data_IF_037370161483
#
_entry.id   IF_037370161483
#
_cell.length_a   1.000
_cell.length_b   1.000
_cell.length_c   1.000
_cell.angle_alpha   90.00
_cell.angle_beta   90.00
_cell.angle_gamma   90.00
#
_symmetry.space_group_name_H-M   'P 1'
#
loop_
_entity.id
_entity.type
_entity.pdbx_description
1 polymer ?
#
# COMPACT_ATOMS: atom_id res chain seq x y z
N UNK A 1 -2.22 10.38 -0.75
CA UNK A 1 -0.74 11.45 -0.70
C UNK A 1 0.10 10.33 -0.13
N UNK A 2 1.34 10.66 -1.14
CA UNK A 2 2.34 10.05 -0.68
C UNK A 2 3.35 10.95 0.69
N UNK A 3 2.94 10.41 2.27
CA UNK A 3 3.63 11.57 2.66
C UNK A 3 5.13 10.78 3.39
N UNK A 4 6.29 11.30 2.58
CA UNK A 4 7.47 11.15 2.75
C UNK A 4 7.67 9.92 1.93
N UNK A 5 9.69 10.29 1.90
CA UNK A 5 10.12 8.72 1.05
C UNK A 5 9.54 7.12 1.67
N UNK A 6 9.01 7.09 2.51
CA UNK A 6 8.32 6.01 3.41
C UNK A 6 6.90 5.02 3.75
N UNK A 7 6.04 6.22 3.50
CA UNK A 7 5.09 5.92 3.75
C UNK A 7 3.79 6.40 2.75
N UNK A 8 3.05 5.71 2.09
CA UNK A 8 2.23 5.99 1.18
C UNK A 8 0.74 5.49 2.02
N UNK A 9 0.26 7.06 2.12
CA UNK A 9 -1.66 7.07 2.69
C UNK A 9 -2.07 7.42 1.53
N UNK A 10 -3.01 6.28 1.14
CA UNK A 10 -4.24 6.61 0.02
C UNK A 10 -5.12 6.95 0.87
N UNK A 11 -5.86 7.98 0.85
CA UNK A 11 -7.15 8.64 1.80
C UNK A 11 -8.57 7.68 1.17
N UNK A 12 -8.97 6.70 2.10
CA UNK A 12 -10.34 6.14 1.83
C UNK A 12 -11.52 7.18 1.30
N UNK A 13 -12.26 7.56 0.63
CA UNK A 13 -13.03 8.70 0.09
C UNK A 13 -14.33 8.26 -0.25
N UNK A 14 -14.56 7.13 0.15
CA UNK A 14 -15.84 6.09 0.08
C UNK A 14 -16.36 5.24 1.25
N UNK A 15 -17.18 5.40 1.98
CA UNK A 15 -18.07 4.57 2.49
C UNK A 15 -18.21 2.87 1.91
N UNK A 16 -17.47 2.13 2.43
CA UNK A 16 -17.84 0.75 2.34
C UNK A 16 -16.47 -0.04 1.08
N UNK A 17 -16.19 1.03 0.46
CA UNK A 17 -14.36 0.84 0.14
C UNK A 17 -13.33 -0.23 0.69
N UNK A 18 -13.90 -1.65 0.57
CA UNK A 18 -13.27 -2.67 1.14
C UNK A 18 -11.43 -2.71 -0.13
N UNK A 19 -11.19 -2.43 -1.03
CA UNK A 19 -10.28 -3.09 -2.11
C UNK A 19 -10.23 -1.53 -2.85
N UNK A 20 -8.63 -1.19 -3.12
CA UNK A 20 -8.23 -0.30 -3.89
C UNK A 20 -6.84 -0.60 -4.86
N UNK A 21 -7.05 0.54 -5.30
CA UNK A 21 -5.34 0.45 -6.41
C UNK A 21 -4.57 1.00 -5.56
N UNK A 22 -3.38 0.31 -5.79
CA UNK A 22 -2.14 1.17 -4.94
C UNK A 22 -1.02 1.23 -6.02
N UNK A 23 -0.39 2.13 -6.20
CA UNK A 23 0.73 1.86 -7.08
C UNK A 23 2.00 1.83 -6.02
N UNK A 24 3.04 1.28 -6.18
CA UNK A 24 4.31 0.73 -5.93
C UNK A 24 5.45 1.43 -6.58
N UNK A 25 6.59 2.43 -6.42
CA UNK A 25 6.97 3.42 -7.44
C UNK A 25 8.34 2.42 -7.37
N UNK A 26 9.54 2.82 -8.17
CA UNK A 26 10.77 1.29 -8.67
C UNK A 26 11.16 1.64 -6.78
N UNK A 27 11.43 0.47 -6.53
CA UNK A 27 11.51 0.02 -4.74
C UNK A 27 11.72 -1.62 -4.71
N UNK A 28 11.71 -1.78 -3.75
CA UNK A 28 11.16 -3.07 -2.53
C UNK A 28 10.31 -2.31 -1.83
N UNK A 29 9.28 -3.09 -1.60
CA UNK A 29 8.29 -2.58 -0.41
C UNK A 29 7.94 -3.87 0.46
N UNK A 30 7.91 -3.84 1.80
CA UNK A 30 7.25 -4.46 2.23
C UNK A 30 6.09 -4.36 2.62
N UNK A 31 5.09 -5.16 2.92
CA UNK A 31 3.85 -4.70 3.59
C UNK A 31 3.78 -5.17 5.02
N UNK A 32 3.10 -4.01 5.52
CA UNK A 32 3.10 -4.36 7.14
C UNK A 32 2.81 -5.40 7.54
N UNK A 33 1.35 -6.21 7.67
CA UNK A 33 0.20 -6.96 7.82
C UNK A 33 1.16 -8.15 7.27
N UNK A 34 2.13 -8.31 6.74
CA UNK A 34 2.79 -9.34 6.25
C UNK A 34 4.01 -9.45 5.86
N UNK A 35 4.65 -9.39 7.15
CA UNK A 35 6.70 -9.17 6.88
C UNK A 35 6.91 -9.85 5.94
N UNK A 36 6.49 -11.27 5.20
CA UNK A 36 6.71 -12.19 4.44
C UNK A 36 6.58 -12.06 3.29
N UNK A 37 5.70 -10.57 2.67
CA UNK A 37 5.57 -10.34 1.38
C UNK A 37 6.17 -9.17 1.12
N UNK A 38 7.08 -8.93 0.28
CA UNK A 38 7.65 -8.43 -0.40
C UNK A 38 7.54 -8.08 -2.05
N UNK A 39 7.54 -6.70 -2.45
CA UNK A 39 6.62 -6.59 -3.79
C UNK A 39 7.33 -5.90 -4.26
N UNK A 40 7.71 -5.84 -5.71
CA UNK A 40 8.86 -5.09 -6.33
C UNK A 40 8.82 -4.50 -7.24
N UNK A 41 8.58 -3.04 -7.10
CA UNK A 41 8.38 -2.29 -8.13
C UNK A 41 9.07 -1.82 -9.34
N UNK A 42 8.55 -1.07 -10.19
CA UNK A 42 7.10 -0.43 -10.30
C UNK A 42 6.39 -1.43 -10.66
N UNK A 43 5.18 -1.38 -9.60
CA UNK A 43 4.34 -2.03 -9.66
C UNK A 43 2.59 -1.73 -9.06
N UNK A 44 1.71 -2.22 -9.96
CA UNK A 44 -0.01 -2.05 -9.41
C UNK A 44 -0.18 -3.09 -9.24
N UNK A 45 -0.79 -3.01 -7.77
CA UNK A 45 -1.61 -4.00 -6.84
C UNK A 45 -2.95 -3.28 -7.13
N UNK A 46 -3.59 -3.94 -7.92
CA UNK A 46 -5.29 -3.76 -8.44
C UNK A 46 -6.31 -4.63 -7.15
N UNK A 47 -6.55 -3.69 -6.73
CA UNK A 47 -8.21 -4.00 -5.74
C UNK A 47 -7.50 -4.48 -4.81
N UNK A 48 -6.96 -3.99 -3.86
CA UNK A 48 -5.85 -4.31 -2.87
C UNK A 48 -6.65 -4.16 -1.72
N UNK A 49 -7.20 -5.52 -0.66
CA UNK A 49 -7.87 -5.54 0.61
C UNK A 49 -7.36 -4.23 1.43
N UNK A 50 -8.25 -3.07 1.14
CA UNK A 50 -7.98 -1.69 2.74
C UNK A 50 -9.20 -1.34 3.22
N UNK A 51 -9.63 -2.16 4.29
CA UNK A 51 -10.84 -2.28 5.17
C UNK A 51 -10.36 -1.09 6.18
N UNK A 52 -11.52 -0.56 6.36
CA UNK A 52 -11.12 0.81 7.48
C UNK A 52 -10.19 0.29 8.69
N UNK A 53 -10.58 -0.56 8.97
CA UNK A 53 -9.94 -1.00 9.95
C UNK A 53 -8.67 -0.99 10.06
N UNK A 54 -8.26 -1.53 9.31
CA UNK A 54 -6.30 -1.95 8.29
C UNK A 54 -6.50 -0.96 7.58
N UNK A 55 -5.46 0.08 7.89
CA UNK A 55 -4.71 0.82 7.11
C UNK A 55 -3.98 0.03 6.26
N UNK A 56 -3.80 -0.49 4.98
CA UNK A 56 -2.38 -0.77 4.16
C UNK A 56 -1.32 0.06 3.86
N UNK A 57 -0.39 -0.19 4.32
CA UNK A 57 0.78 0.52 4.58
C UNK A 57 2.29 -0.23 3.89
N UNK A 58 3.04 0.31 3.16
CA UNK A 58 4.04 -0.10 2.53
C UNK A 58 5.17 0.39 3.35
N UNK A 59 6.58 -0.36 3.46
CA UNK A 59 7.18 0.54 3.30
C UNK A 59 8.63 0.27 2.46
N UNK A 60 9.48 0.90 2.11
CA UNK A 60 10.55 0.63 1.36
C UNK A 60 11.51 0.01 1.90
N UNK A 61 12.13 -1.11 1.58
CA UNK A 61 13.59 -1.72 1.92
C UNK A 61 14.38 -1.59 1.27
N UNK A 62 15.02 -0.82 0.80
CA UNK A 62 16.37 -0.29 0.74
C UNK A 62 15.77 0.86 -0.89
#
# INVERSE_FOLDING_TARGET
FLLGDEILVAPVIEQDAIERDIYLPKGVWRYNNDESTEYIGPLWLRNFPAPIDTLPHFFKIG
#
